data_IF_807059192845
#
_entry.id   IF_807059192845
#
_cell.length_a   1.000
_cell.length_b   1.000
_cell.length_c   1.000
_cell.angle_alpha   90.00
_cell.angle_beta   90.00
_cell.angle_gamma   90.00
#
_symmetry.space_group_name_H-M   'P 1'
#
loop_
_entity.id
_entity.type
_entity.pdbx_description
1 polymer ?
#
# COMPACT_ATOMS: atom_id res chain seq x y z
N UNK A 1 7.78 25.43 -1.44
CA UNK A 1 7.55 24.06 0.24
C UNK A 1 7.49 22.60 -0.86
N UNK A 2 8.70 21.95 -0.24
CA UNK A 2 8.62 20.70 -0.74
C UNK A 2 8.14 19.72 0.35
N UNK A 3 6.58 19.07 -0.23
CA UNK A 3 6.03 18.01 0.52
C UNK A 3 7.24 17.38 1.21
N UNK A 4 7.36 16.90 2.47
CA UNK A 4 8.15 16.52 3.07
C UNK A 4 7.48 15.14 2.67
N UNK A 5 7.59 13.93 1.73
CA UNK A 5 6.99 13.20 1.67
C UNK A 5 7.49 12.17 2.36
N UNK A 6 6.39 11.66 3.65
CA UNK A 6 6.73 10.83 4.78
C UNK A 6 7.27 9.69 4.43
N UNK A 7 8.48 9.69 4.19
CA UNK A 7 9.10 8.37 3.27
C UNK A 7 8.43 6.95 3.93
N UNK A 8 8.21 7.18 5.25
CA UNK A 8 7.97 5.68 6.14
C UNK A 8 6.68 5.63 6.32
N UNK A 9 5.85 4.35 5.98
CA UNK A 9 4.26 4.00 7.47
C UNK A 9 5.22 3.93 8.54
N UNK A 10 3.37 4.38 9.19
CA UNK A 10 3.69 4.93 10.47
C UNK A 10 3.58 3.51 11.61
N UNK A 11 4.70 3.42 12.16
CA UNK A 11 4.91 2.01 13.28
C UNK A 11 3.51 1.23 13.47
N UNK A 12 3.76 -0.04 13.24
CA UNK A 12 2.77 -0.96 13.43
C UNK A 12 1.72 -1.18 12.36
N UNK A 13 2.27 -0.32 11.33
CA UNK A 13 1.26 -0.81 9.67
C UNK A 13 1.93 -2.28 9.42
N UNK A 14 1.09 -3.35 9.13
CA UNK A 14 1.19 -4.52 8.78
C UNK A 14 1.99 -4.41 7.21
N UNK A 15 3.29 -5.56 7.36
CA UNK A 15 4.02 -5.54 6.29
C UNK A 15 3.36 -6.06 5.39
N UNK A 16 3.61 -5.92 4.32
CA UNK A 16 2.98 -5.84 2.65
C UNK A 16 4.52 -6.64 2.19
N UNK A 17 4.44 -8.16 1.78
CA UNK A 17 5.67 -8.35 1.14
C UNK A 17 5.40 -7.76 -0.70
N UNK A 18 7.04 -7.74 -1.21
CA UNK A 18 6.82 -7.35 -2.72
C UNK A 18 5.44 -8.14 -3.53
N UNK A 19 5.55 -8.83 -3.47
CA UNK A 19 4.53 -10.03 -4.16
C UNK A 19 2.96 -9.49 -3.75
N UNK A 20 2.71 -9.32 -2.46
CA UNK A 20 1.55 -8.99 -1.95
C UNK A 20 0.94 -7.44 -2.44
N UNK A 21 1.91 -6.87 -3.32
CA UNK A 21 1.98 -5.76 -3.34
C UNK A 21 2.06 -4.86 -4.92
N UNK A 22 2.76 -5.77 -5.51
CA UNK A 22 2.26 -6.28 -7.06
C UNK A 22 1.23 -6.95 -7.31
N UNK A 23 0.48 -8.08 -6.51
CA UNK A 23 -0.94 -8.29 -6.55
C UNK A 23 -1.48 -6.94 -6.55
N UNK A 24 -1.22 -6.28 -5.24
CA UNK A 24 -2.51 -5.15 -4.96
C UNK A 24 -2.63 -4.07 -6.28
N UNK A 25 -1.50 -4.46 -6.94
CA UNK A 25 -1.17 -2.87 -8.36
C UNK A 25 -2.14 -3.63 -9.13
N UNK A 26 -1.84 -5.04 -9.41
CA UNK A 26 -2.92 -5.63 -10.37
C UNK A 26 -3.86 -5.99 -10.57
N UNK A 27 -4.59 -5.93 -9.50
CA UNK A 27 -6.25 -6.34 -9.09
C UNK A 27 -6.90 -5.24 -9.17
N UNK A 28 -6.33 -4.16 -9.48
CA UNK A 28 -6.97 -2.55 -9.92
C UNK A 28 -7.29 -2.36 -10.96
N UNK A 29 -9.36 -2.25 -10.94
CA UNK A 29 -10.19 -2.63 -11.73
C UNK A 29 -10.58 -3.99 -12.08
N UNK A 30 -10.06 -5.00 -11.56
CA UNK A 30 -10.99 -6.09 -12.24
C UNK A 30 -11.87 -6.73 -11.55
N UNK A 31 -12.49 -6.18 -9.95
CA UNK A 31 -13.62 -6.15 -9.64
C UNK A 31 -14.13 -4.99 -9.08
N UNK A 32 -15.48 -5.26 -8.82
CA UNK A 32 -16.63 -4.21 -8.17
C UNK A 32 -15.88 -4.38 -6.55
N UNK A 33 -15.32 -3.19 -5.89
CA UNK A 33 -14.89 -3.16 -3.84
C UNK A 33 -13.44 -3.92 -4.06
N UNK A 34 -12.90 -4.03 -5.08
CA UNK A 34 -11.17 -4.83 -4.77
C UNK A 34 -10.57 -3.82 -3.76
N UNK A 35 -10.77 -2.91 -3.58
CA UNK A 35 -10.06 -2.06 -2.66
C UNK A 35 -10.01 -2.69 -1.11
N UNK A 36 -11.45 -3.08 -0.98
CA UNK A 36 -11.98 -3.46 0.49
C UNK A 36 -11.02 -5.37 0.51
N UNK A 37 -12.09 -6.05 -0.67
CA UNK A 37 -10.96 -7.36 -0.94
C UNK A 37 -9.51 -7.47 -0.18
N UNK A 38 -8.58 -6.38 -0.94
CA UNK A 38 -7.50 -6.48 -0.59
C UNK A 38 -7.12 -5.60 0.60
N UNK A 39 -7.69 -4.60 1.07
CA UNK A 39 -7.57 -4.78 2.43
C UNK A 39 -7.68 -5.68 3.63
N UNK A 40 -8.87 -6.05 3.15
CA UNK A 40 -9.11 -7.60 4.21
C UNK A 40 -8.52 -8.35 4.03
N UNK A 41 -8.04 -9.01 2.99
CA UNK A 41 -6.77 -10.07 2.83
C UNK A 41 -5.53 -9.77 3.30
N UNK A 42 -4.82 -8.50 3.43
CA UNK A 42 -3.50 -8.00 3.63
C UNK A 42 -4.06 -7.27 5.39
N UNK A 43 -4.76 -7.72 5.69
CA UNK A 43 -5.37 -6.81 7.12
C UNK A 43 -4.87 -5.66 7.19
N UNK A 44 -4.94 -4.54 6.21
CA UNK A 44 -4.61 -3.18 6.12
C UNK A 44 -6.03 -2.49 5.69
N UNK A 45 -5.62 -0.68 5.44
CA UNK A 45 -6.25 -0.11 5.52
C UNK A 45 -6.72 0.08 3.90
N UNK A 46 -8.01 0.26 3.50
CA UNK A 46 -8.35 0.45 2.40
C UNK A 46 -7.37 1.78 1.69
N UNK A 47 -7.44 2.96 2.41
CA UNK A 47 -6.62 3.91 2.22
C UNK A 47 -4.89 4.03 1.66
N UNK A 48 -4.37 2.95 2.68
CA UNK A 48 -3.28 2.44 1.92
C UNK A 48 -2.99 1.58 0.39
N UNK A 49 -3.74 0.48 0.28
CA UNK A 49 -4.00 -0.26 -0.77
C UNK A 49 -4.22 1.09 -2.01
N UNK A 50 -5.63 2.52 -1.63
CA UNK A 50 -5.33 3.52 -2.54
C UNK A 50 -3.84 4.31 -2.77
N UNK A 51 -2.85 4.60 -1.77
CA UNK A 51 -2.19 5.32 -1.37
C UNK A 51 -1.04 4.40 -2.68
N UNK A 52 -0.92 2.80 -2.35
CA UNK A 52 -0.06 2.11 -3.43
C UNK A 52 -0.64 2.19 -4.88
N UNK A 53 -2.13 2.34 -5.20
CA UNK A 53 -2.41 2.63 -6.66
C UNK A 53 -2.12 4.00 -7.29
N UNK A 54 -2.09 5.16 -6.12
CA UNK A 54 -1.71 6.05 -6.42
C UNK A 54 -0.32 6.31 -6.86
N UNK A 55 0.46 6.00 -6.07
CA UNK A 55 1.79 5.85 -5.88
C UNK A 55 2.66 5.25 -7.46
N UNK A 56 1.87 4.01 -7.73
CA UNK A 56 2.52 3.34 -9.21
C UNK A 56 2.14 4.12 -10.21
N UNK A 57 0.51 4.69 -9.85
CA UNK A 57 0.17 5.30 -11.27
C UNK A 57 1.01 6.94 -11.74
N UNK A 58 1.51 7.49 -10.70
CA UNK A 58 2.59 8.69 -10.58
C UNK A 58 3.94 7.77 -10.69
N UNK A 59 4.33 6.27 -10.42
CA UNK A 59 5.71 6.13 -11.16
C UNK A 59 6.69 6.80 -10.03
N UNK A 60 5.70 7.25 -8.55
CA UNK A 60 6.46 7.72 -7.39
C UNK A 60 6.88 6.14 -6.05
N UNK A 61 7.86 5.78 -5.77
CA UNK A 61 8.39 4.99 -5.04
C UNK A 61 7.23 4.87 -3.60
N UNK A 62 7.22 3.85 -3.60
CA UNK A 62 6.42 3.48 -2.35
C UNK A 62 7.16 3.47 -1.26
N UNK A 63 6.47 4.17 0.27
CA UNK A 63 6.50 3.91 1.27
C UNK A 63 7.42 2.92 2.05
N UNK A 64 8.38 3.43 2.42
CA UNK A 64 9.07 2.11 3.02
C UNK A 64 8.23 2.16 4.24
N UNK A 65 8.49 0.38 4.59
CA UNK A 65 7.49 0.01 5.61
C UNK A 65 9.02 -0.12 6.78
N UNK A 66 8.11 0.30 8.00
CA UNK A 66 9.31 -0.69 9.43
C UNK A 66 8.96 -1.69 9.48
N UNK A 67 9.63 -2.84 9.67
CA UNK A 67 9.80 -4.06 10.26
C UNK A 67 9.99 -4.14 11.86
N UNK A 68 9.15 -4.10 12.57
CA UNK A 68 9.09 -4.19 14.02
C UNK A 68 9.31 -5.86 14.43
N UNK A 69 10.95 -5.73 14.06
CA UNK A 69 11.40 -7.13 15.32
C UNK A 69 10.44 -7.26 16.70
N UNK A 70 9.46 -8.25 16.76
CA UNK A 70 9.56 -8.58 18.30
C UNK A 70 10.30 -9.64 19.19
#
# INVERSE_FOLDING_TARGET
MEHITVEYYRAGTPYLSPEAIEEIIQSRGTVKNVCREMADKYDTSTRRIYEIWKRHAQELPLRKQQIIHS
#
